data_IF_502092467471
#
_entry.id   IF_502092467471
#
_cell.length_a   1.000
_cell.length_b   1.000
_cell.length_c   1.000
_cell.angle_alpha   90.00
_cell.angle_beta   90.00
_cell.angle_gamma   90.00
#
_symmetry.space_group_name_H-M   'P 1'
#
loop_
_entity.id
_entity.type
_entity.pdbx_description
1 polymer ?
#
# COMPACT_ATOMS: atom_id res chain seq x y z
N UNK A 1 -36.88 -2.31 16.77
CA UNK A 1 -36.71 -2.23 15.09
C UNK A 1 -35.67 -0.77 14.51
N UNK A 2 -36.58 0.32 14.68
CA UNK A 2 -35.91 1.44 14.26
C UNK A 2 -34.78 1.52 14.30
N UNK A 3 -34.58 1.63 15.74
CA UNK A 3 -33.03 2.13 16.64
C UNK A 3 -32.20 1.13 15.93
N UNK A 4 -32.02 -0.41 15.99
CA UNK A 4 -31.34 -1.05 15.39
C UNK A 4 -31.01 -0.92 14.08
N UNK A 5 -32.15 -0.71 12.92
CA UNK A 5 -31.51 -0.01 11.63
C UNK A 5 -31.07 1.19 11.79
N UNK A 6 -31.41 2.51 12.26
CA UNK A 6 -30.31 3.23 12.48
C UNK A 6 -28.74 2.88 12.41
N UNK A 7 -28.38 2.38 13.50
CA UNK A 7 -27.27 1.73 14.52
C UNK A 7 -26.57 0.91 13.63
N UNK A 8 -27.16 0.15 12.44
CA UNK A 8 -26.50 -0.63 11.23
C UNK A 8 -26.57 0.06 10.32
N UNK A 9 -27.04 0.80 9.89
CA UNK A 9 -26.86 1.86 8.64
C UNK A 9 -25.99 2.85 9.24
N UNK A 10 -25.71 3.59 10.20
CA UNK A 10 -24.73 4.37 10.70
C UNK A 10 -23.31 3.48 10.75
N UNK A 11 -23.36 2.01 10.70
CA UNK A 11 -21.75 1.24 10.87
C UNK A 11 -21.57 0.85 9.85
N UNK A 12 -22.47 0.65 8.88
CA UNK A 12 -22.31 0.24 7.29
C UNK A 12 -21.97 1.64 6.66
N UNK A 13 -22.40 2.85 7.06
CA UNK A 13 -21.87 3.50 6.42
C UNK A 13 -20.64 4.45 6.83
N UNK A 14 -20.47 3.89 7.75
CA UNK A 14 -18.83 4.28 8.07
C UNK A 14 -18.06 3.52 7.70
N UNK A 15 -18.21 2.06 7.32
CA UNK A 15 -17.56 1.03 6.95
C UNK A 15 -17.37 1.34 5.73
N UNK A 16 -17.87 2.21 4.83
CA UNK A 16 -17.88 2.54 3.50
C UNK A 16 -17.25 3.72 2.80
N UNK A 17 -17.11 4.29 4.13
CA UNK A 17 -15.98 6.03 4.03
C UNK A 17 -14.76 5.73 4.37
N UNK A 18 -14.26 4.69 4.47
CA UNK A 18 -12.88 4.47 4.52
C UNK A 18 -12.06 3.65 3.19
N UNK A 19 -12.38 4.25 2.13
CA UNK A 19 -11.91 3.54 0.90
C UNK A 19 -10.73 4.80 1.19
N UNK A 20 -9.60 3.89 1.24
CA UNK A 20 -8.46 4.69 1.52
C UNK A 20 -7.78 4.50 0.22
N UNK A 21 -6.73 5.76 -0.07
CA UNK A 21 -5.79 5.83 -1.09
C UNK A 21 -5.27 4.33 -1.79
N UNK A 22 -5.35 3.69 -2.87
CA UNK A 22 -5.00 2.21 -3.34
C UNK A 22 -3.89 2.64 -4.29
N UNK A 23 -2.64 1.94 -4.09
CA UNK A 23 -1.83 2.36 -5.56
C UNK A 23 -1.62 1.15 -6.17
N UNK A 24 -1.71 1.49 -7.38
CA UNK A 24 -1.74 0.61 -8.73
C UNK A 24 -0.26 0.51 -8.84
N UNK A 25 0.19 -0.84 -9.53
CA UNK A 25 1.36 -1.61 -9.75
C UNK A 25 0.59 -2.97 -11.09
N UNK A 26 0.89 -2.59 -12.52
CA UNK A 26 0.28 -3.57 -13.22
C UNK A 26 -1.18 -3.95 -13.03
N UNK A 27 -1.69 -5.23 -12.40
CA UNK A 27 -2.85 -5.37 -12.81
C UNK A 27 -3.27 -5.47 -10.78
N UNK A 28 -2.61 -4.93 -10.38
CA UNK A 28 -2.48 -5.20 -8.41
C UNK A 28 -3.12 -3.92 -8.18
N UNK A 29 -3.72 -3.95 -7.11
CA UNK A 29 -4.11 -2.74 -6.74
C UNK A 29 -3.45 -3.03 -4.70
N UNK A 30 -2.99 -1.33 -3.98
CA UNK A 30 -2.00 -1.86 -2.97
C UNK A 30 -3.29 -0.77 -2.02
N UNK A 31 -3.31 -0.96 -0.79
CA UNK A 31 -3.71 -0.21 0.22
C UNK A 31 -2.36 1.10 0.39
N UNK A 32 -2.92 2.54 0.16
CA UNK A 32 -1.67 3.47 0.43
C UNK A 32 -0.92 3.45 2.17
N UNK A 33 -1.56 3.01 2.85
CA UNK A 33 -1.24 2.76 4.47
C UNK A 33 -0.10 1.51 4.41
N UNK A 34 -0.85 0.27 3.62
CA UNK A 34 0.41 -0.96 3.27
C UNK A 34 1.58 -0.70 3.03
N UNK A 35 1.55 0.26 1.55
CA UNK A 35 2.53 1.04 0.72
C UNK A 35 4.05 1.54 1.91
N UNK A 36 3.41 2.33 2.62
CA UNK A 36 4.19 3.23 3.67
C UNK A 36 4.81 2.39 4.47
N UNK A 37 4.38 1.38 4.91
CA UNK A 37 5.01 0.45 5.90
C UNK A 37 5.63 -0.53 5.39
N UNK A 38 5.72 -0.96 3.90
CA UNK A 38 6.51 -1.39 3.06
C UNK A 38 7.96 -0.62 3.33
N UNK A 39 7.35 0.49 3.07
CA UNK A 39 8.89 1.75 2.87
C UNK A 39 9.65 1.86 3.70
N UNK A 40 9.22 1.51 4.93
CA UNK A 40 9.60 1.90 6.30
C UNK A 40 10.25 0.57 6.67
N UNK A 41 9.85 -0.14 6.67
CA UNK A 41 10.45 -2.21 6.93
C UNK A 41 11.56 -2.17 5.49
N UNK A 42 11.29 -1.61 4.50
CA UNK A 42 12.96 -1.95 3.61
C UNK A 42 13.93 -0.56 3.84
N UNK A 43 13.48 0.27 5.30
CA UNK A 43 14.66 1.14 5.55
C UNK A 43 15.81 1.92 4.49
N UNK A 44 14.46 2.11 3.08
CA UNK A 44 14.85 2.95 1.85
C UNK A 44 14.94 4.34 2.43
N UNK A 45 16.03 5.35 1.76
CA UNK A 45 16.18 6.56 1.46
C UNK A 45 14.93 7.28 1.18
N UNK A 46 14.87 8.46 1.13
CA UNK A 46 14.35 8.97 0.28
C UNK A 46 14.31 9.16 -1.67
N UNK A 47 15.90 9.04 -1.68
CA UNK A 47 16.76 8.89 -3.03
C UNK A 47 17.20 8.01 -3.27
N UNK A 48 16.51 6.19 -2.55
CA UNK A 48 17.07 5.02 -2.21
C UNK A 48 16.97 5.05 -4.16
N UNK A 49 17.92 3.87 -4.70
CA UNK A 49 18.06 3.50 -6.04
C UNK A 49 16.68 2.45 -6.45
N UNK A 50 16.00 3.13 -7.48
CA UNK A 50 14.11 2.00 -7.69
C UNK A 50 14.89 0.98 -7.97
N UNK A 51 15.93 0.49 -8.27
CA UNK A 51 15.85 -1.12 -8.22
C UNK A 51 16.36 -0.97 -6.99
N UNK A 52 15.40 -2.23 -5.96
CA UNK A 52 15.92 -2.83 -4.89
C UNK A 52 16.68 -4.44 -4.82
N UNK A 53 17.53 -4.02 -4.00
CA UNK A 53 18.25 -5.49 -3.99
C UNK A 53 17.34 -6.70 -3.69
N UNK A 54 17.96 -8.17 -4.42
CA UNK A 54 17.36 -9.17 -3.67
C UNK A 54 17.06 -9.35 -2.48
N UNK A 55 18.50 -9.27 -2.02
CA UNK A 55 18.49 -9.21 -0.37
C UNK A 55 17.90 -8.70 0.47
N UNK A 56 17.33 -7.01 0.10
CA UNK A 56 16.06 -6.27 0.59
C UNK A 56 14.55 -6.94 0.70
N UNK A 57 14.46 -7.38 -0.28
CA UNK A 57 13.25 -8.51 -0.77
C UNK A 57 13.01 -9.26 0.23
N UNK A 58 13.90 -9.82 0.08
CA UNK A 58 13.95 -11.40 1.30
C UNK A 58 14.20 -11.03 2.90
N UNK A 59 14.65 -10.08 2.93
CA UNK A 59 14.59 -9.67 4.38
C UNK A 59 12.79 -9.16 4.84
N UNK A 60 12.61 -7.93 3.93
CA UNK A 60 11.14 -7.69 4.18
C UNK A 60 9.45 -8.64 3.80
N UNK A 61 10.33 -10.09 3.20
CA UNK A 61 9.52 -11.23 2.93
C UNK A 61 9.83 -11.99 4.50
N UNK A 62 10.81 -11.70 5.17
CA UNK A 62 11.12 -12.42 6.34
C UNK A 62 10.49 -12.17 7.55
N UNK A 63 10.47 -10.23 7.39
CA UNK A 63 10.24 -9.66 8.57
C UNK A 63 8.35 -10.01 8.98
N UNK A 64 8.30 -9.94 10.43
CA UNK A 64 6.93 -10.39 11.04
C UNK A 64 6.15 -9.77 10.83
N UNK A 65 6.32 -8.43 10.46
CA UNK A 65 5.55 -7.45 10.52
C UNK A 65 5.04 -7.01 8.98
N UNK A 66 5.78 -7.40 8.17
CA UNK A 66 4.99 -7.21 6.74
C UNK A 66 3.30 -7.57 6.56
N UNK A 67 2.92 -6.63 5.92
CA UNK A 67 1.92 -6.27 5.63
C UNK A 67 1.39 -7.66 4.98
N UNK A 68 -0.10 -8.12 5.36
CA UNK A 68 -0.56 -9.40 5.08
C UNK A 68 -0.98 -9.58 3.40
N UNK A 69 -1.01 -8.14 2.88
CA UNK A 69 -1.52 -8.04 1.31
C UNK A 69 -0.23 -8.30 0.43
N UNK A 70 0.68 -8.30 0.63
CA UNK A 70 1.94 -8.22 0.30
C UNK A 70 2.67 -9.92 0.64
N UNK A 71 2.20 -10.69 1.56
CA UNK A 71 2.71 -12.00 1.93
C UNK A 71 2.86 -12.91 0.36
N UNK A 72 1.41 -12.78 0.11
CA UNK A 72 1.43 -13.58 -1.19
C UNK A 72 2.21 -13.74 -2.21
N UNK A 73 3.14 -11.87 -2.31
CA UNK A 73 3.76 -11.87 -3.32
C UNK A 73 5.48 -12.69 -3.03
N UNK A 74 5.70 -12.69 -2.06
CA UNK A 74 6.91 -13.02 -1.53
C UNK A 74 7.10 -14.26 -2.35
N UNK A 75 6.59 -15.22 -2.67
CA UNK A 75 6.48 -16.73 -3.39
C UNK A 75 6.55 -16.21 -5.18
N UNK A 76 6.06 -15.30 -5.34
CA UNK A 76 5.98 -14.98 -6.61
C UNK A 76 7.35 -14.24 -7.40
N UNK A 77 7.37 -14.65 -8.74
CA UNK A 77 8.69 -14.09 -9.80
C UNK A 77 8.17 -12.46 -9.76
N UNK A 78 9.56 -11.42 -9.55
CA UNK A 78 9.13 -10.33 -9.98
C UNK A 78 8.96 -9.58 -8.77
N UNK A 79 9.00 -9.77 -7.57
CA UNK A 79 8.23 -9.63 -6.06
C UNK A 79 9.38 -7.71 -5.55
N UNK A 80 10.88 -8.19 -5.91
CA UNK A 80 11.62 -7.24 -6.19
C UNK A 80 10.70 -6.07 -7.17
N UNK A 81 10.68 -5.80 -8.32
CA UNK A 81 10.19 -5.08 -9.00
C UNK A 81 8.96 -4.59 -8.36
N UNK A 82 8.33 -5.34 -8.37
CA UNK A 82 6.65 -4.73 -7.46
C UNK A 82 7.18 -3.85 -6.16
N UNK A 83 7.72 -4.52 -5.56
CA UNK A 83 8.23 -3.38 -4.30
C UNK A 83 8.83 -2.41 -4.38
N UNK A 84 10.26 -2.40 -5.25
CA UNK A 84 10.44 -1.42 -6.13
C UNK A 84 9.41 -0.22 -6.45
N UNK A 85 8.93 -0.44 -7.25
CA UNK A 85 7.90 0.38 -7.93
C UNK A 85 6.64 1.22 -6.80
N UNK A 86 6.79 0.15 -6.08
CA UNK A 86 5.69 0.77 -5.02
C UNK A 86 6.38 1.72 -3.83
N UNK A 87 7.55 1.71 -3.47
CA UNK A 87 8.23 2.77 -2.66
C UNK A 87 8.66 3.38 -3.86
N UNK A 88 8.61 3.56 -4.77
CA UNK A 88 9.63 4.56 -5.88
C UNK A 88 8.08 5.43 -6.02
N UNK A 89 6.85 4.85 -6.02
CA UNK A 89 5.75 5.77 -6.57
C UNK A 89 5.48 6.67 -5.05
N UNK A 90 5.83 6.12 -4.21
CA UNK A 90 5.43 7.32 -2.55
C UNK A 90 6.35 7.75 -2.11
N UNK A 91 7.57 7.88 -2.57
CA UNK A 91 9.06 8.38 -2.65
C UNK A 91 8.94 9.66 -3.15
N UNK A 92 9.82 10.88 -3.26
CA UNK A 92 10.28 11.00 -1.77
C UNK A 92 8.99 11.48 -0.90
N UNK A 93 7.86 12.46 -1.55
CA UNK A 93 7.14 13.24 -0.51
C UNK A 93 5.97 12.57 -0.53
N UNK A 94 5.00 11.20 -1.09
CA UNK A 94 4.14 11.19 -0.49
C UNK A 94 2.73 11.24 -1.92
N UNK A 95 3.43 11.44 -2.92
CA UNK A 95 2.65 11.99 -3.85
C UNK A 95 1.01 11.68 -4.09
N UNK A 96 0.80 10.59 -2.87
CA UNK A 96 -0.69 9.51 -3.30
C UNK A 96 -1.48 10.24 -2.27
N UNK A 97 -0.97 10.87 -0.97
CA UNK A 97 -1.86 11.80 -0.49
C UNK A 97 -2.41 12.74 -0.61
N UNK A 98 -1.75 13.74 -1.47
CA UNK A 98 -2.18 14.99 -2.16
C UNK A 98 -2.54 14.16 -3.57
N UNK A 99 -3.11 12.97 -4.31
CA UNK A 99 -3.57 12.38 -5.26
C UNK A 99 -2.83 13.07 -6.94
N UNK A 100 -1.74 13.31 -6.53
CA UNK A 100 -0.61 13.66 -7.38
C UNK A 100 0.29 13.00 -8.45
N UNK A 101 -0.12 11.44 -8.06
CA UNK A 101 0.13 10.68 -8.65
C UNK A 101 -0.43 9.49 -9.23
N UNK A 102 -0.44 9.70 -10.92
CA UNK A 102 -1.63 8.50 -11.42
C UNK A 102 -1.79 7.11 -10.80
N UNK A 103 -0.70 6.52 -10.45
CA UNK A 103 -0.63 5.24 -9.84
C UNK A 103 -1.64 5.08 -8.81
N UNK A 104 -2.04 6.21 -7.75
CA UNK A 104 -2.92 6.30 -6.71
C UNK A 104 -4.30 6.61 -7.27
N UNK A 105 -5.34 5.34 -6.46
CA UNK A 105 -6.96 5.97 -6.73
C UNK A 105 -7.25 5.76 -5.74
N UNK A 106 -8.71 5.90 -6.00
CA UNK A 106 -9.56 6.32 -4.50
C UNK A 106 -9.54 7.45 -3.69
N UNK A 107 -8.85 8.60 -4.39
CA UNK A 107 -8.84 9.77 -4.46
C UNK A 107 -10.50 10.32 -4.36
N UNK A 108 -10.85 11.06 -3.33
CA UNK A 108 -12.49 12.15 -3.72
C UNK A 108 -11.70 13.11 -4.15
N UNK A 109 -12.18 13.33 -5.49
CA UNK A 109 -11.79 14.81 -5.91
C UNK A 109 -13.21 15.82 -6.55
#
# INVERSE_FOLDING_TARGET
>A
MRVLSVVLVSALCACIGAVGVQVKVGDRNFPLEAVKQLKELMDLDDYANPYLDETSVAAACANPLLPQVFRSLCQAPGTDMVFSRLVYIISPSDPCEICANPSCYGCMI
#
